data_IF_251619280795
#
_entry.id   IF_251619280795
#
_cell.length_a   1.000
_cell.length_b   1.000
_cell.length_c   1.000
_cell.angle_alpha   90.00
_cell.angle_beta   90.00
_cell.angle_gamma   90.00
#
_symmetry.space_group_name_H-M   'P 1'
#
loop_
_entity.id
_entity.type
_entity.pdbx_description
1 polymer ?
#
# COMPACT_ATOMS: atom_id res chain seq x y z
N UNK A 1 10.38 15.44 25.12
CA UNK A 1 9.83 16.39 25.36
C UNK A 1 9.44 16.51 26.89
N UNK A 2 8.52 14.82 26.99
CA UNK A 2 7.89 14.75 28.57
C UNK A 2 9.10 14.40 29.71
N UNK A 3 9.92 14.13 29.13
CA UNK A 3 10.79 13.72 30.09
C UNK A 3 11.75 14.91 30.96
N UNK A 4 11.63 16.11 29.98
CA UNK A 4 12.25 17.45 30.70
C UNK A 4 11.32 18.44 31.33
N UNK A 5 9.75 17.99 31.08
CA UNK A 5 8.45 18.63 32.21
C UNK A 5 8.75 17.53 33.31
N UNK A 6 9.28 16.04 33.73
CA UNK A 6 9.29 15.73 34.81
C UNK A 6 10.45 16.00 35.88
N UNK A 7 11.34 16.78 35.33
CA UNK A 7 12.58 17.34 35.82
C UNK A 7 11.72 18.63 36.60
N UNK A 8 11.25 19.68 35.85
CA UNK A 8 10.38 20.85 36.27
C UNK A 8 9.65 20.67 37.61
N UNK A 9 9.07 19.64 37.81
CA UNK A 9 8.36 19.20 38.53
C UNK A 9 8.65 18.84 39.89
N UNK A 10 9.80 18.26 39.52
CA UNK A 10 10.80 17.97 40.71
C UNK A 10 11.53 18.81 41.77
N UNK A 11 11.54 20.40 41.01
CA UNK A 11 12.29 21.35 41.42
C UNK A 11 11.40 22.29 41.86
N UNK A 12 10.34 22.33 42.20
CA UNK A 12 9.34 22.88 42.52
C UNK A 12 9.47 22.66 44.29
N UNK A 13 10.63 22.92 44.79
CA UNK A 13 10.89 22.59 45.98
C UNK A 13 9.59 23.89 47.05
N UNK A 14 8.78 23.05 47.64
CA UNK A 14 7.51 23.82 48.22
C UNK A 14 7.86 25.07 49.49
N UNK A 15 8.14 25.97 48.79
CA UNK A 15 8.56 27.39 49.37
C UNK A 15 7.42 27.90 50.46
N UNK A 16 6.20 26.87 51.32
CA UNK A 16 4.68 26.82 51.35
C UNK A 16 4.40 26.44 52.61
N UNK A 17 5.83 26.12 53.46
CA UNK A 17 4.60 25.70 54.72
C UNK A 17 5.26 26.57 56.05
N UNK A 18 4.76 27.30 56.04
CA UNK A 18 4.59 28.32 57.31
C UNK A 18 4.63 27.58 58.44
N UNK A 19 5.74 27.06 58.53
CA UNK A 19 5.71 26.16 60.42
C UNK A 19 4.83 27.23 61.44
N UNK A 20 3.60 26.75 61.88
CA UNK A 20 2.68 26.85 63.18
C UNK A 20 3.35 26.61 64.01
N UNK A 21 4.44 27.22 64.93
CA UNK A 21 5.19 27.47 65.87
C UNK A 21 3.87 26.76 67.55
N UNK A 22 4.50 25.86 67.52
CA UNK A 22 4.26 25.46 69.22
C UNK A 22 4.89 26.00 69.99
N UNK A 23 4.48 26.96 70.79
CA UNK A 23 4.93 27.52 72.09
C UNK A 23 4.97 26.62 73.12
N UNK A 24 6.06 25.51 73.33
CA UNK A 24 6.50 25.11 74.57
C UNK A 24 7.73 25.39 74.98
N UNK A 25 7.78 25.95 76.08
CA UNK A 25 8.99 27.08 76.64
C UNK A 25 9.52 25.71 77.30
N UNK A 26 10.92 24.79 76.29
CA UNK A 26 12.10 24.34 76.85
C UNK A 26 12.90 25.05 78.07
N UNK A 27 13.43 24.65 79.15
CA UNK A 27 14.17 25.63 79.97
C UNK A 27 15.90 25.57 78.95
N UNK A 28 16.01 26.88 79.29
CA UNK A 28 17.47 27.37 79.23
C UNK A 28 18.54 25.71 79.47
N UNK A 29 18.89 25.10 78.78
CA UNK A 29 19.85 24.12 78.89
C UNK A 29 21.27 25.44 78.76
N UNK A 30 22.11 25.47 79.81
CA UNK A 30 23.42 26.41 80.17
C UNK A 30 24.37 26.28 78.93
N UNK A 31 24.35 27.76 78.00
CA UNK A 31 25.37 27.46 76.93
C UNK A 31 26.75 27.08 77.84
N UNK A 32 27.08 26.04 78.46
CA UNK A 32 28.27 25.19 79.06
C UNK A 32 27.63 23.95 78.91
N UNK A 33 26.61 23.32 78.60
CA UNK A 33 26.37 21.88 78.19
C UNK A 33 26.56 21.97 76.42
N UNK A 34 26.49 22.98 75.68
CA UNK A 34 26.77 23.47 74.53
C UNK A 34 28.31 23.10 73.91
N UNK A 35 29.27 23.53 75.11
CA UNK A 35 30.30 23.59 74.60
C UNK A 35 31.17 22.06 75.25
N UNK A 36 30.88 21.45 75.55
CA UNK A 36 31.23 19.98 75.50
C UNK A 36 30.35 18.93 74.15
N UNK A 37 30.42 19.55 73.33
CA UNK A 37 30.52 18.27 72.09
C UNK A 37 31.70 17.74 71.99
N UNK A 38 31.30 16.33 72.58
CA UNK A 38 32.57 15.66 72.07
C UNK A 38 33.35 16.14 71.09
N UNK A 39 34.68 16.46 71.03
CA UNK A 39 35.70 16.95 69.87
C UNK A 39 35.64 15.26 69.21
N UNK A 40 35.58 14.08 69.47
CA UNK A 40 35.43 13.10 68.75
C UNK A 40 33.97 12.78 67.53
N UNK A 41 33.04 13.98 68.01
CA UNK A 41 31.79 13.66 67.15
C UNK A 41 31.99 14.90 66.02
N UNK A 42 32.66 15.96 66.25
CA UNK A 42 33.07 16.69 65.02
C UNK A 42 33.91 16.18 64.39
N UNK A 43 34.84 15.26 64.54
CA UNK A 43 36.04 14.92 64.18
C UNK A 43 35.08 13.60 63.02
N UNK A 44 34.28 12.75 63.76
CA UNK A 44 33.83 11.78 62.49
C UNK A 44 32.89 12.73 61.82
N UNK A 45 32.46 14.24 62.16
CA UNK A 45 31.43 14.96 61.18
C UNK A 45 32.08 15.47 59.74
N UNK A 46 33.58 15.75 60.30
CA UNK A 46 34.90 16.78 59.49
C UNK A 46 35.30 15.30 58.56
N UNK A 47 35.17 14.50 58.75
CA UNK A 47 35.39 13.03 58.09
C UNK A 47 34.38 12.83 57.03
N UNK A 48 33.52 12.56 57.33
CA UNK A 48 32.58 12.33 56.48
C UNK A 48 31.99 13.03 55.37
N UNK A 49 31.89 14.49 55.79
CA UNK A 49 32.12 16.12 55.34
C UNK A 49 33.21 15.76 53.71
N UNK A 50 34.22 15.29 54.01
CA UNK A 50 35.68 15.18 53.22
C UNK A 50 35.72 14.45 52.66
N UNK A 51 34.96 13.08 52.84
CA UNK A 51 34.52 11.75 51.99
C UNK A 51 33.22 11.97 51.31
N UNK A 52 32.91 12.80 51.35
CA UNK A 52 31.61 13.02 50.25
C UNK A 52 31.65 14.18 49.77
N UNK A 53 32.96 15.05 49.97
CA UNK A 53 33.24 15.86 49.35
C UNK A 53 34.37 15.28 48.25
N UNK A 54 35.22 14.27 48.89
CA UNK A 54 35.99 13.70 47.71
C UNK A 54 35.52 12.35 46.96
N UNK A 55 34.10 12.37 47.18
CA UNK A 55 33.39 11.18 46.21
C UNK A 55 32.66 12.36 45.00
N UNK A 56 31.96 13.31 45.58
CA UNK A 56 31.79 14.17 44.38
C UNK A 56 32.79 15.04 43.62
N UNK A 57 33.25 14.88 43.81
CA UNK A 57 35.17 15.50 43.12
C UNK A 57 35.54 14.27 42.13
N UNK A 58 35.48 13.06 42.68
CA UNK A 58 35.49 11.70 41.85
C UNK A 58 34.87 11.83 40.82
N UNK A 59 33.70 11.76 41.24
CA UNK A 59 32.04 11.66 39.92
C UNK A 59 32.19 13.24 39.06
N UNK A 60 32.88 14.28 39.51
CA UNK A 60 32.27 14.99 38.57
C UNK A 60 34.03 15.13 37.71
N UNK A 61 35.07 14.76 38.57
CA UNK A 61 36.18 14.20 37.25
C UNK A 61 35.56 12.96 36.03
N UNK A 62 34.92 11.85 36.65
CA UNK A 62 34.28 10.91 35.88
C UNK A 62 33.69 11.24 34.58
N UNK A 63 32.44 12.14 34.72
CA UNK A 63 31.90 13.24 34.44
C UNK A 63 32.58 13.88 33.30
N UNK A 64 33.54 14.46 33.85
CA UNK A 64 34.46 15.22 32.59
C UNK A 64 35.31 15.01 31.51
N UNK A 65 35.23 13.69 31.92
CA UNK A 65 36.04 12.32 30.80
C UNK A 65 35.41 12.67 29.52
N UNK A 66 33.80 12.30 30.21
CA UNK A 66 32.65 11.76 28.90
C UNK A 66 32.20 12.59 28.57
N UNK A 67 32.54 14.11 29.31
CA UNK A 67 31.88 15.14 28.69
C UNK A 67 32.09 15.61 27.11
N UNK A 68 33.24 14.93 26.53
CA UNK A 68 33.69 15.60 24.68
C UNK A 68 33.42 14.42 24.11
N UNK A 69 33.43 13.08 24.27
CA UNK A 69 32.45 12.17 23.72
C UNK A 69 30.94 12.35 23.51
N UNK A 70 30.42 12.44 24.72
CA UNK A 70 29.21 13.28 24.73
C UNK A 70 29.07 14.25 23.52
N UNK A 71 29.38 15.50 23.41
CA UNK A 71 29.42 16.35 22.88
C UNK A 71 29.58 16.17 21.44
N UNK A 72 30.72 14.98 21.35
CA UNK A 72 30.95 14.64 19.50
C UNK A 72 29.69 13.47 19.17
N UNK A 73 29.40 12.95 19.90
CA UNK A 73 27.72 12.61 19.92
C UNK A 73 26.84 13.58 19.47
N UNK A 74 26.42 14.32 20.47
CA UNK A 74 25.50 15.33 20.04
C UNK A 74 25.56 16.28 18.59
N UNK A 75 26.93 16.24 18.58
CA UNK A 75 27.23 17.36 17.03
C UNK A 75 27.27 16.15 15.80
N UNK A 76 27.06 14.88 16.23
CA UNK A 76 26.66 14.28 15.13
C UNK A 76 25.76 13.66 14.93
N UNK A 77 24.66 13.76 15.79
CA UNK A 77 22.86 13.84 16.05
C UNK A 77 22.68 15.03 15.20
N UNK A 78 23.10 16.07 15.53
CA UNK A 78 22.62 17.23 15.21
C UNK A 78 23.22 17.60 13.35
N UNK A 79 23.91 17.15 12.89
CA UNK A 79 24.43 16.95 11.70
C UNK A 79 23.76 15.90 11.08
N UNK A 80 22.89 14.74 11.47
CA UNK A 80 22.11 14.03 10.82
C UNK A 80 20.98 14.04 10.42
N UNK A 81 20.05 15.10 11.62
CA UNK A 81 18.70 15.93 11.96
C UNK A 81 18.56 16.75 10.59
N UNK A 82 19.43 17.56 10.02
CA UNK A 82 20.03 18.44 9.11
C UNK A 82 19.93 17.82 7.90
N UNK A 83 20.27 17.06 7.64
CA UNK A 83 20.76 15.94 6.64
C UNK A 83 19.15 15.40 6.38
N UNK A 84 18.67 14.79 7.57
CA UNK A 84 17.05 14.41 7.37
C UNK A 84 15.79 15.42 6.80
N UNK A 85 16.64 16.72 7.34
CA UNK A 85 15.74 17.76 7.05
C UNK A 85 15.63 17.86 5.70
N UNK A 86 17.08 18.18 5.10
CA UNK A 86 17.06 18.35 3.39
C UNK A 86 16.62 17.35 2.82
N UNK A 87 16.67 15.97 2.75
CA UNK A 87 16.05 14.68 2.43
C UNK A 87 14.50 15.10 2.81
N UNK A 88 14.02 15.70 3.62
CA UNK A 88 12.44 15.31 3.78
C UNK A 88 11.82 16.50 3.15
N UNK A 89 12.39 17.76 3.04
CA UNK A 89 12.27 19.22 1.89
C UNK A 89 12.57 18.39 0.57
N UNK A 90 13.61 17.85 0.14
CA UNK A 90 13.78 17.74 -1.52
C UNK A 90 12.26 16.91 -1.48
N UNK A 91 12.34 15.72 -0.81
CA UNK A 91 10.71 14.55 -1.07
C UNK A 91 9.74 15.69 -1.30
N UNK A 92 9.32 16.27 -0.68
CA UNK A 92 8.29 17.49 -0.37
C UNK A 92 8.29 18.03 -1.58
N UNK A 93 9.79 18.69 -2.61
CA UNK A 93 9.39 19.54 -3.78
C UNK A 93 8.75 18.41 -4.48
N UNK A 94 9.57 17.21 -4.53
CA UNK A 94 9.42 16.24 -5.70
C UNK A 94 7.72 15.84 -5.66
N UNK A 95 7.13 15.22 -4.12
CA UNK A 95 5.81 15.07 -4.25
C UNK A 95 4.61 16.28 -5.10
N UNK A 96 5.02 18.01 -4.89
CA UNK A 96 4.63 18.63 -5.24
C UNK A 96 5.16 18.90 -6.31
N UNK A 97 6.04 18.52 -7.29
CA UNK A 97 6.12 18.39 -8.50
C UNK A 97 5.22 17.80 -9.33
N UNK A 98 4.86 16.28 -8.83
CA UNK A 98 4.29 15.42 -9.13
C UNK A 98 2.55 15.86 -9.95
N UNK A 99 2.29 16.37 -8.31
CA UNK A 99 0.78 16.81 -8.22
C UNK A 99 0.59 17.86 -9.26
N UNK A 100 1.21 18.80 -9.02
CA UNK A 100 1.37 20.31 -10.13
C UNK A 100 1.41 19.64 -11.66
N UNK A 101 1.89 17.88 -12.00
CA UNK A 101 2.02 17.74 -13.67
C UNK A 101 0.40 17.19 -13.67
N UNK A 102 0.06 16.11 -12.21
CA UNK A 102 -1.25 15.85 -12.28
C UNK A 102 -2.42 16.53 -12.73
N UNK A 103 -2.56 18.23 -12.30
CA UNK A 103 -3.34 19.16 -12.41
C UNK A 103 -3.31 19.45 -14.12
N UNK A 104 -1.79 19.37 -14.26
CA UNK A 104 -1.87 20.16 -15.45
C UNK A 104 -2.15 18.74 -16.67
N UNK A 105 -2.25 17.73 -16.64
CA UNK A 105 -2.97 16.89 -17.90
C UNK A 105 -4.44 16.82 -17.07
N UNK A 106 -4.85 16.59 -16.17
CA UNK A 106 -6.28 16.51 -15.70
C UNK A 106 -7.32 18.04 -16.49
N UNK A 107 -6.19 19.13 -16.25
CA UNK A 107 -6.38 20.75 -16.80
C UNK A 107 -6.73 20.37 -18.21
N UNK A 108 -5.51 20.09 -19.16
CA UNK A 108 -5.85 19.53 -20.48
C UNK A 108 -6.46 18.43 -20.99
N UNK A 109 -7.25 17.57 -20.22
CA UNK A 109 -7.92 16.13 -20.36
C UNK A 109 -9.73 16.97 -20.87
N UNK A 110 -9.50 17.50 -19.43
CA UNK A 110 -10.65 18.29 -19.46
C UNK A 110 -11.09 19.48 -20.44
N UNK A 111 -10.23 19.97 -21.07
CA UNK A 111 -9.85 21.13 -22.11
C UNK A 111 -10.77 20.06 -23.23
N UNK A 112 -9.60 19.08 -23.48
CA UNK A 112 -10.12 17.57 -24.53
C UNK A 112 -11.69 18.09 -24.59
N UNK A 113 -12.21 17.00 -23.66
CA UNK A 113 -13.56 16.47 -23.57
C UNK A 113 -14.60 17.77 -23.63
N UNK A 114 -14.20 19.05 -23.58
CA UNK A 114 -15.04 19.93 -23.51
C UNK A 114 -15.15 20.23 -25.06
N UNK A 115 -13.50 20.25 -25.81
CA UNK A 115 -13.88 20.50 -27.31
C UNK A 115 -14.48 19.61 -28.07
N UNK A 116 -14.09 17.97 -27.54
CA UNK A 116 -15.25 17.22 -28.03
C UNK A 116 -16.90 17.29 -28.13
N UNK A 117 -17.18 17.33 -26.73
CA UNK A 117 -18.25 17.73 -26.44
C UNK A 117 -18.81 19.19 -27.57
N UNK A 118 -18.19 19.93 -27.63
CA UNK A 118 -18.45 21.07 -28.76
C UNK A 118 -18.84 20.54 -30.37
N UNK A 119 -17.73 20.07 -30.63
CA UNK A 119 -17.81 19.33 -32.03
C UNK A 119 -18.90 18.43 -32.11
N UNK A 120 -18.90 17.56 -31.11
CA UNK A 120 -20.44 16.51 -30.92
C UNK A 120 -21.62 17.27 -31.12
N UNK A 121 -21.82 18.18 -30.57
CA UNK A 121 -23.18 19.54 -30.59
C UNK A 121 -23.35 19.86 -32.40
N UNK A 122 -22.24 20.08 -32.78
CA UNK A 122 -21.63 20.99 -33.95
C UNK A 122 -22.66 19.51 -35.01
N UNK A 123 -21.96 18.47 -34.79
CA UNK A 123 -22.66 17.63 -35.50
C UNK A 123 -24.20 16.61 -36.09
N UNK A 124 -24.40 17.12 -34.12
CA UNK A 124 -25.80 16.90 -34.06
C UNK A 124 -26.94 17.97 -34.93
N UNK A 125 -26.70 19.00 -34.46
CA UNK A 125 -27.23 19.90 -35.40
C UNK A 125 -27.27 20.04 -36.66
N UNK A 126 -25.79 19.83 -37.18
CA UNK A 126 -25.69 19.63 -38.64
C UNK A 126 -26.73 18.28 -39.19
N UNK A 127 -26.50 17.16 -38.55
CA UNK A 127 -27.42 15.84 -38.54
C UNK A 127 -28.78 16.47 -38.25
N UNK A 128 -29.27 17.11 -37.62
CA UNK A 128 -30.61 17.83 -37.26
C UNK A 128 -31.07 18.77 -38.34
N UNK A 129 -30.04 19.59 -39.17
CA UNK A 129 -30.39 20.49 -39.86
C UNK A 129 -30.33 19.37 -41.66
N UNK A 130 -29.40 18.33 -41.45
CA UNK A 130 -29.45 17.53 -42.93
C UNK A 130 -31.00 16.94 -43.59
N UNK A 131 -31.68 16.94 -43.09
CA UNK A 131 -33.12 16.90 -43.46
C UNK A 131 -33.58 14.97 -43.15
N UNK A 132 -32.45 14.32 -42.74
CA UNK A 132 -32.68 12.62 -42.85
C UNK A 132 -33.68 12.16 -41.97
N UNK A 133 -35.42 12.72 -42.31
CA UNK A 133 -36.35 12.14 -41.43
C UNK A 133 -35.93 10.02 -41.64
N UNK A 134 -35.60 9.75 -40.76
CA UNK A 134 -35.84 8.27 -40.84
C UNK A 134 -36.90 7.84 -41.41
N UNK A 135 -37.01 7.70 -42.74
CA UNK A 135 -38.30 7.10 -43.60
C UNK A 135 -38.43 5.44 -42.61
N UNK A 136 -39.54 4.81 -42.04
CA UNK A 136 -39.92 4.06 -42.30
C UNK A 136 -39.81 3.05 -43.31
N UNK A 137 -39.37 1.54 -43.53
CA UNK A 137 -39.41 1.07 -44.42
C UNK A 137 -38.08 1.04 -45.24
N UNK A 138 -37.44 0.22 -44.09
CA UNK A 138 -36.78 -1.00 -44.70
C UNK A 138 -35.86 -1.45 -43.75
N UNK A 139 -35.50 -2.86 -43.11
CA UNK A 139 -35.21 -3.43 -42.25
C UNK A 139 -33.62 -4.10 -42.87
N UNK A 140 -33.29 -2.70 -43.27
CA UNK A 140 -31.89 -2.87 -43.70
C UNK A 140 -31.00 -3.35 -42.39
N UNK A 141 -30.44 -4.58 -42.50
CA UNK A 141 -29.18 -5.21 -41.97
C UNK A 141 -28.01 -4.16 -41.85
N UNK A 142 -28.26 -3.16 -40.89
CA UNK A 142 -26.95 -2.57 -40.11
C UNK A 142 -26.07 -3.24 -39.66
N UNK A 143 -24.79 -3.54 -40.53
CA UNK A 143 -23.77 -4.23 -40.75
C UNK A 143 -22.55 -3.36 -39.82
N UNK A 144 -22.67 -3.50 -38.45
CA UNK A 144 -21.50 -2.98 -37.59
C UNK A 144 -20.53 -3.92 -38.21
N UNK A 145 -19.30 -2.58 -38.22
CA UNK A 145 -17.93 -3.26 -39.14
C UNK A 145 -16.98 -3.21 -37.59
N UNK A 146 -16.22 -4.06 -36.94
CA UNK A 146 -15.35 -3.70 -35.76
C UNK A 146 -14.00 -4.07 -36.11
N UNK A 147 -12.99 -3.04 -35.65
CA UNK A 147 -11.44 -3.80 -36.15
C UNK A 147 -10.78 -4.62 -34.99
N UNK A 148 -10.58 -5.59 -34.96
CA UNK A 148 -10.31 -6.13 -33.81
C UNK A 148 -8.74 -6.65 -33.91
N UNK A 149 -7.54 -6.54 -32.90
CA UNK A 149 -6.06 -6.60 -33.10
C UNK A 149 -5.63 -8.18 -32.33
N UNK A 150 -5.59 -9.43 -33.32
CA UNK A 150 -5.33 -10.05 -32.64
C UNK A 150 -3.74 -10.43 -31.95
N UNK A 151 -3.07 -10.52 -30.77
CA UNK A 151 -1.73 -10.22 -30.41
C UNK A 151 -1.56 -12.02 -30.25
N UNK A 152 -2.70 -12.65 -29.38
CA UNK A 152 -2.25 -13.86 -29.14
C UNK A 152 -3.47 -14.73 -29.26
N UNK A 153 -3.26 -15.93 -29.17
CA UNK A 153 -4.27 -16.98 -29.63
C UNK A 153 -4.60 -17.28 -30.51
N UNK A 154 -5.32 -18.83 -30.52
CA UNK A 154 -5.75 -19.35 -31.96
C UNK A 154 -7.14 -19.24 -32.06
N UNK A 155 -7.58 -18.98 -33.60
CA UNK A 155 -8.53 -18.36 -34.20
C UNK A 155 -9.28 -19.72 -35.14
N UNK A 156 -9.85 -20.19 -34.89
CA UNK A 156 -10.51 -21.27 -36.18
C UNK A 156 -11.59 -20.60 -37.15
N UNK A 157 -11.44 -20.93 -37.96
CA UNK A 157 -11.96 -20.26 -39.34
C UNK A 157 -12.86 -21.49 -39.64
N UNK A 158 -14.24 -20.69 -40.76
CA UNK A 158 -15.09 -22.11 -41.03
C UNK A 158 -14.86 -21.76 -42.37
N UNK A 159 -14.19 -22.73 -43.06
CA UNK A 159 -13.29 -23.72 -44.05
C UNK A 159 -14.69 -23.79 -44.85
N UNK A 160 -16.02 -24.82 -45.09
CA UNK A 160 -17.26 -24.94 -45.79
C UNK A 160 -17.90 -23.50 -45.80
N UNK A 161 -17.57 -22.34 -45.92
CA UNK A 161 -18.54 -21.39 -46.27
C UNK A 161 -17.69 -20.88 -46.99
N UNK A 162 -18.32 -20.34 -48.18
CA UNK A 162 -17.93 -19.02 -48.94
C UNK A 162 -16.74 -17.81 -48.33
N UNK A 163 -17.44 -17.73 -47.42
CA UNK A 163 -17.04 -16.57 -46.33
C UNK A 163 -16.44 -17.22 -45.56
N UNK A 164 -15.06 -16.01 -44.95
CA UNK A 164 -14.35 -16.57 -43.88
C UNK A 164 -14.83 -15.99 -42.16
N UNK A 165 -15.52 -16.78 -42.04
CA UNK A 165 -16.21 -16.99 -40.63
C UNK A 165 -15.49 -17.36 -39.49
N UNK A 166 -15.54 -16.64 -37.98
CA UNK A 166 -14.92 -17.60 -36.89
C UNK A 166 -16.28 -18.54 -36.66
N UNK A 167 -15.15 -19.24 -36.60
CA UNK A 167 -15.66 -20.61 -35.86
C UNK A 167 -16.20 -20.95 -34.48
N UNK A 168 -14.69 -20.85 -33.99
CA UNK A 168 -14.19 -20.58 -32.65
C UNK A 168 -13.21 -19.64 -32.17
N UNK A 169 -13.22 -19.00 -31.07
CA UNK A 169 -12.03 -18.20 -30.75
C UNK A 169 -11.92 -18.16 -29.54
N UNK A 170 -10.25 -18.38 -28.76
CA UNK A 170 -9.59 -18.01 -27.54
C UNK A 170 -10.25 -16.99 -27.19
N UNK A 171 -10.54 -16.01 -28.19
CA UNK A 171 -10.10 -14.88 -27.43
C UNK A 171 -11.82 -14.26 -27.54
N UNK A 172 -11.85 -13.38 -26.26
CA UNK A 172 -13.02 -12.89 -25.59
C UNK A 172 -13.81 -11.44 -26.82
N UNK A 173 -12.85 -11.29 -27.92
CA UNK A 173 -13.08 -10.47 -28.94
C UNK A 173 -13.66 -10.58 -30.03
N UNK A 174 -13.73 -12.18 -30.77
CA UNK A 174 -14.37 -12.65 -31.49
C UNK A 174 -15.69 -13.19 -31.40
N UNK A 175 -16.83 -13.41 -31.68
CA UNK A 175 -17.55 -14.29 -31.62
C UNK A 175 -17.88 -14.91 -32.95
N UNK A 176 -18.13 -16.51 -32.44
CA UNK A 176 -19.07 -17.47 -33.79
C UNK A 176 -19.80 -17.13 -34.52
N UNK A 177 -19.67 -16.79 -35.67
CA UNK A 177 -20.09 -16.51 -37.01
C UNK A 177 -19.86 -15.11 -37.61
N UNK A 178 -19.30 -14.21 -37.04
CA UNK A 178 -18.25 -13.19 -37.33
C UNK A 178 -17.42 -13.03 -38.45
N UNK A 179 -18.19 -12.59 -39.49
CA UNK A 179 -17.65 -12.33 -41.15
C UNK A 179 -16.24 -12.03 -41.02
N UNK A 180 -14.94 -12.55 -41.51
CA UNK A 180 -13.95 -11.61 -41.95
C UNK A 180 -13.52 -10.86 -42.55
N UNK A 181 -14.04 -9.31 -43.30
CA UNK A 181 -14.07 -8.61 -44.38
C UNK A 181 -12.69 -8.45 -44.76
N UNK A 182 -11.64 -7.66 -44.03
CA UNK A 182 -10.31 -7.23 -44.17
C UNK A 182 -9.11 -8.08 -43.25
N UNK A 183 -8.27 -8.71 -43.47
CA UNK A 183 -6.94 -8.43 -42.69
C UNK A 183 -5.50 -7.77 -43.29
N UNK A 184 -5.36 -6.92 -42.17
CA UNK A 184 -4.14 -6.08 -42.58
C UNK A 184 -3.88 -4.92 -43.40
N UNK A 185 -5.56 -5.05 -43.31
CA UNK A 185 -6.09 -3.79 -44.40
C UNK A 185 -6.75 -4.53 -46.13
N UNK A 186 -6.02 -5.75 -46.16
CA UNK A 186 -6.43 -6.55 -47.59
C UNK A 186 -7.66 -7.22 -47.25
N UNK A 187 -8.30 -7.12 -48.43
CA UNK A 187 -9.82 -7.83 -48.47
C UNK A 187 -9.45 -9.48 -48.32
N UNK A 188 -10.20 -9.93 -47.45
CA UNK A 188 -10.24 -11.27 -47.00
C UNK A 188 -10.80 -11.60 -48.08
N UNK A 189 -11.87 -11.22 -48.71
CA UNK A 189 -12.77 -12.19 -49.55
C UNK A 189 -11.96 -12.22 -50.65
N UNK A 190 -11.36 -11.50 -50.96
CA UNK A 190 -10.66 -11.50 -52.47
C UNK A 190 -8.67 -12.74 -51.99
N UNK A 191 -8.67 -12.98 -50.74
CA UNK A 191 -7.82 -14.58 -50.70
C UNK A 191 -7.85 -15.51 -50.79
N UNK A 192 -6.93 -16.37 -50.94
CA UNK A 192 -6.88 -17.55 -51.13
C UNK A 192 -6.79 -18.17 -49.55
N UNK A 193 -7.41 -19.35 -48.99
CA UNK A 193 -7.27 -19.54 -47.62
C UNK A 193 -5.65 -19.85 -47.18
N UNK A 194 -5.10 -20.35 -48.50
CA UNK A 194 -3.77 -20.75 -47.94
C UNK A 194 -3.06 -19.11 -47.67
N UNK A 195 -3.02 -18.09 -48.29
CA UNK A 195 -2.84 -16.42 -48.10
C UNK A 195 -3.26 -15.84 -47.09
N UNK A 196 -4.43 -16.43 -46.62
CA UNK A 196 -5.29 -16.03 -45.55
C UNK A 196 -4.91 -16.54 -43.81
N UNK A 197 -4.13 -18.09 -44.63
CA UNK A 197 -3.92 -18.50 -42.41
C UNK A 197 -1.92 -18.17 -43.10
N UNK A 198 -1.47 -17.78 -44.29
CA UNK A 198 -0.38 -17.44 -44.01
C UNK A 198 -0.08 -15.72 -43.44
N UNK A 199 -0.77 -15.36 -43.72
CA UNK A 199 -1.53 -13.68 -43.01
C UNK A 199 -1.70 -13.81 -41.43
N UNK A 200 -2.75 -14.71 -41.24
CA UNK A 200 -2.31 -14.58 -39.81
C UNK A 200 -1.85 -15.61 -38.78
N UNK A 201 -0.40 -15.99 -39.23
CA UNK A 201 1.00 -16.22 -39.34
C UNK A 201 1.64 -15.30 -38.84
N UNK A 202 1.31 -13.96 -39.45
CA UNK A 202 2.64 -12.75 -38.69
C UNK A 202 1.48 -11.91 -37.87
N UNK A 203 2.27 -12.55 -36.76
CA UNK A 203 1.15 -11.27 -35.72
C UNK A 203 2.69 -10.47 -34.92
N UNK A 204 1.90 -9.41 -34.98
CA UNK A 204 -0.14 -8.75 -34.73
C UNK A 204 -0.70 -8.54 -35.86
N UNK A 205 -2.20 -9.34 -35.83
CA UNK A 205 -2.95 -9.08 -36.79
C UNK A 205 -4.08 -8.42 -36.81
N UNK A 206 -4.26 -7.37 -37.55
CA UNK A 206 -5.48 -6.65 -37.15
C UNK A 206 -6.50 -7.19 -37.99
N UNK A 207 -7.51 -7.18 -37.88
CA UNK A 207 -8.85 -8.15 -38.65
C UNK A 207 -9.96 -6.91 -38.28
N UNK A 208 -10.63 -6.68 -39.33
CA UNK A 208 -12.19 -6.05 -39.56
C UNK A 208 -13.03 -6.64 -40.07
N UNK A 209 -14.33 -7.49 -38.98
CA UNK A 209 -15.00 -7.98 -38.99
C UNK A 209 -16.11 -7.22 -39.18
N UNK A 210 -16.93 -8.21 -39.53
CA UNK A 210 -18.20 -7.91 -39.74
C UNK A 210 -19.50 -8.38 -39.13
N UNK A 211 -19.83 -8.09 -37.56
CA UNK A 211 -20.72 -8.70 -36.73
C UNK A 211 -22.19 -8.77 -37.60
N UNK A 212 -22.71 -9.77 -37.99
CA UNK A 212 -24.34 -9.51 -38.23
C UNK A 212 -25.39 -9.89 -36.95
N UNK A 213 -25.80 -8.28 -36.42
CA UNK A 213 -25.97 -8.31 -35.02
C UNK A 213 -27.67 -8.68 -35.82
N UNK A 214 -28.11 -9.94 -35.45
CA UNK A 214 -29.43 -10.30 -35.60
C UNK A 214 -30.06 -9.58 -34.17
N UNK A 215 -31.06 -8.47 -34.44
CA UNK A 215 -31.45 -7.27 -33.87
C UNK A 215 -32.59 -8.51 -32.50
N UNK A 216 -31.86 -8.89 -31.84
CA UNK A 216 -32.01 -9.25 -30.56
C UNK A 216 -32.53 -7.81 -29.40
N UNK A 217 -33.49 -7.87 -28.99
CA UNK A 217 -34.16 -6.37 -28.51
C UNK A 217 -33.80 -5.56 -27.61
N UNK A 218 -33.77 -4.46 -27.35
CA UNK A 218 -32.99 -3.51 -26.37
C UNK A 218 -32.14 -4.13 -25.37
N UNK A 219 -32.70 -5.34 -24.64
CA UNK A 219 -31.89 -6.12 -23.55
C UNK A 219 -30.69 -6.60 -24.05
N UNK A 220 -30.11 -7.51 -25.47
CA UNK A 220 -28.74 -7.09 -25.83
C UNK A 220 -28.03 -6.27 -26.09
N UNK A 221 -28.65 -4.72 -26.02
CA UNK A 221 -27.76 -3.69 -26.68
C UNK A 221 -27.08 -3.46 -25.17
N UNK A 222 -28.16 -3.48 -24.00
CA UNK A 222 -27.33 -3.24 -22.71
C UNK A 222 -26.07 -3.78 -22.44
N UNK A 223 -26.12 -5.37 -22.76
CA UNK A 223 -25.26 -5.92 -22.22
C UNK A 223 -23.93 -5.93 -23.16
N UNK A 224 -23.83 -5.32 -24.32
CA UNK A 224 -22.95 -5.15 -25.49
C UNK A 224 -22.11 -4.12 -24.89
N UNK A 225 -22.91 -2.95 -24.23
CA UNK A 225 -22.22 -1.57 -23.61
C UNK A 225 -21.41 -1.90 -22.69
N UNK A 226 -21.64 -2.80 -21.48
CA UNK A 226 -21.23 -2.73 -20.39
C UNK A 226 -20.11 -4.26 -20.58
N UNK A 227 -20.00 -4.83 -21.61
CA UNK A 227 -18.69 -5.41 -21.66
C UNK A 227 -17.53 -4.45 -22.54
N UNK A 228 -17.90 -3.39 -23.33
CA UNK A 228 -16.95 -2.75 -24.26
C UNK A 228 -16.50 -2.22 -22.77
N UNK A 229 -17.35 -1.24 -22.16
CA UNK A 229 -16.91 -0.72 -20.85
C UNK A 229 -15.79 -0.96 -20.23
N UNK A 230 -15.89 -2.39 -19.90
CA UNK A 230 -15.24 -3.49 -19.22
C UNK A 230 -14.08 -3.80 -19.55
N UNK A 231 -13.78 -4.03 -21.16
CA UNK A 231 -12.71 -4.31 -21.66
C UNK A 231 -11.73 -2.71 -21.76
N UNK A 232 -12.12 -1.86 -22.36
CA UNK A 232 -11.88 -0.41 -21.92
C UNK A 232 -11.21 0.01 -20.60
N UNK A 233 -11.96 -0.49 -19.46
CA UNK A 233 -11.27 -0.46 -18.12
C UNK A 233 -10.33 -0.69 -17.97
N UNK A 234 -9.98 -2.05 -18.54
CA UNK A 234 -9.20 -3.41 -18.07
C UNK A 234 -7.79 -3.04 -19.15
N UNK A 235 -7.89 -2.30 -20.20
CA UNK A 235 -6.63 -1.99 -20.98
C UNK A 235 -6.66 -0.67 -20.80
N UNK A 236 -7.28 0.22 -19.99
CA UNK A 236 -6.50 1.28 -18.99
C UNK A 236 -5.73 1.15 -17.84
N UNK A 237 -6.65 -0.09 -17.44
CA UNK A 237 -5.96 -0.49 -16.18
C UNK A 237 -4.10 -1.14 -16.42
N UNK A 238 -4.09 -1.82 -17.59
CA UNK A 238 -2.66 -2.26 -18.10
C UNK A 238 -1.75 -1.21 -18.33
N UNK A 239 -2.30 -0.45 -18.93
CA UNK A 239 -1.69 1.09 -19.40
C UNK A 239 -1.09 1.77 -18.46
N UNK A 240 -2.28 1.86 -16.86
CA UNK A 240 -1.49 2.44 -16.11
C UNK A 240 -0.39 1.60 -15.35
N UNK A 241 -0.96 0.46 -15.07
CA UNK A 241 0.15 -0.05 -14.28
C UNK A 241 1.71 -0.45 -14.81
N UNK A 242 1.27 -0.40 -16.65
CA UNK A 242 2.87 -0.24 -17.01
C UNK A 242 3.30 1.34 -16.61
N UNK A 243 2.94 2.30 -17.03
CA UNK A 243 3.35 3.51 -16.45
C UNK A 243 3.86 3.55 -15.39
N UNK A 244 3.58 2.67 -14.37
CA UNK A 244 4.10 3.06 -12.72
C UNK A 244 4.91 2.09 -12.45
N UNK A 245 5.33 0.78 -13.49
CA UNK A 245 6.27 -0.57 -13.41
C UNK A 245 7.68 0.94 -14.47
N UNK A 246 7.12 1.31 -14.93
CA UNK A 246 8.25 2.32 -16.03
C UNK A 246 9.01 3.65 -14.51
N UNK A 247 7.49 4.04 -13.93
CA UNK A 247 8.76 4.76 -12.94
C UNK A 247 9.15 4.03 -11.64
N UNK A 248 9.06 2.96 -11.81
CA UNK A 248 9.75 2.13 -10.51
C UNK A 248 10.93 1.69 -11.17
N UNK A 249 11.52 1.77 -12.52
CA UNK A 249 12.91 1.47 -12.69
C UNK A 249 14.00 2.73 -13.32
N UNK A 250 12.97 3.71 -12.61
CA UNK A 250 14.51 4.63 -12.45
C UNK A 250 15.39 4.70 -11.50
N UNK A 251 16.79 4.04 -11.93
CA UNK A 251 17.65 3.45 -11.36
C UNK A 251 18.55 4.45 -10.44
N UNK A 252 17.73 4.53 -8.76
CA UNK A 252 18.92 5.17 -8.15
C UNK A 252 20.39 4.26 -7.87
N UNK A 253 20.15 3.33 -8.85
CA UNK A 253 21.84 2.29 -8.82
C UNK A 253 22.71 2.66 -9.54
N UNK A 254 22.92 3.45 -10.58
CA UNK A 254 23.66 3.62 -11.46
C UNK A 254 25.01 4.82 -11.23
N UNK A 255 24.83 4.90 -10.08
CA UNK A 255 26.01 6.19 -9.84
C UNK A 255 27.40 5.74 -8.60
N UNK A 256 27.11 4.62 -8.16
CA UNK A 256 28.28 4.15 -7.37
C UNK A 256 29.44 3.35 -8.03
N UNK A 257 29.37 3.45 -8.92
CA UNK A 257 30.65 2.02 -9.62
C UNK A 257 31.66 2.46 -9.95
N UNK A 258 32.25 3.74 -9.77
CA UNK A 258 33.50 4.12 -10.06
C UNK A 258 33.99 5.31 -9.25
N UNK A 259 34.51 4.98 -8.10
CA UNK A 259 35.58 4.74 -6.83
C UNK A 259 36.25 3.43 -6.45
N UNK A 260 37.38 3.77 -7.16
CA UNK A 260 38.46 2.51 -7.12
C UNK A 260 38.68 2.47 -5.04
N UNK A 261 38.83 1.57 -4.57
CA UNK A 261 38.55 1.24 -3.22
C UNK A 261 40.00 1.67 -2.52
N UNK A 262 40.23 2.41 -1.42
CA UNK A 262 41.45 2.30 -0.61
C UNK A 262 41.07 1.06 0.05
N UNK A 263 42.46 -0.10 0.58
CA UNK A 263 42.43 -0.99 1.12
C UNK A 263 42.57 -0.90 2.65
N UNK A 264 41.82 -1.56 3.41
CA UNK A 264 41.19 -1.65 4.65
C UNK A 264 40.56 -0.19 5.31
N UNK A 265 39.57 -0.48 6.02
CA UNK A 265 38.84 -1.49 6.81
C UNK A 265 37.67 -1.75 6.90
N UNK A 266 37.47 -3.08 7.23
CA UNK A 266 35.88 -3.35 7.87
C UNK A 266 35.06 -3.27 8.10
N UNK A 267 34.18 -2.00 7.38
CA UNK A 267 33.20 -1.67 8.17
C UNK A 267 31.96 -2.15 8.43
N UNK A 268 31.77 -2.76 8.82
CA UNK A 268 30.85 -3.44 10.02
C UNK A 268 29.26 -2.81 9.81
N UNK A 269 28.73 -2.74 8.86
CA UNK A 269 27.68 -2.01 8.40
C UNK A 269 26.50 -2.36 9.35
N UNK A 270 26.22 -0.83 10.32
CA UNK A 270 25.63 -1.23 11.64
C UNK A 270 24.55 -1.81 11.62
N UNK A 271 24.39 -2.93 12.33
CA UNK A 271 23.30 -3.99 12.66
C UNK A 271 22.47 -2.82 13.44
N UNK A 272 22.15 -1.76 13.46
CA UNK A 272 21.14 -1.15 14.57
C UNK A 272 19.42 -1.12 14.55
N UNK A 273 19.30 -1.88 13.37
CA UNK A 273 17.82 -2.63 13.33
C UNK A 273 17.32 -3.92 14.57
N UNK A 274 18.71 -4.33 15.55
CA UNK A 274 18.88 -5.32 15.63
C UNK A 274 18.07 -5.64 17.67
N UNK A 275 18.09 -4.14 18.23
CA UNK A 275 17.02 -4.14 19.52
C UNK A 275 16.27 -3.51 19.08
N UNK A 276 14.65 -4.06 18.17
CA UNK A 276 13.85 -3.85 18.67
C UNK A 276 12.87 -5.19 18.99
N UNK A 277 13.18 -4.87 20.59
CA UNK A 277 12.66 -5.89 21.40
C UNK A 277 11.42 -6.41 20.98
N UNK A 278 11.15 -7.98 20.20
CA UNK A 278 10.24 -8.72 20.02
C UNK A 278 8.73 -8.55 20.57
N UNK A 279 8.94 -8.19 21.97
CA UNK A 279 7.87 -8.11 22.11
C UNK A 279 7.05 -6.35 22.41
N UNK A 280 7.79 -5.26 21.92
CA UNK A 280 7.39 -4.28 21.17
C UNK A 280 6.65 -4.16 19.97
N UNK A 281 7.23 -5.27 19.64
CA UNK A 281 6.65 -5.04 17.75
C UNK A 281 5.11 -5.81 18.20
N UNK A 282 4.99 -6.57 18.70
CA UNK A 282 3.99 -7.69 19.14
C UNK A 282 3.01 -6.88 19.62
N UNK A 283 3.09 -5.63 20.94
CA UNK A 283 2.64 -5.05 21.75
C UNK A 283 2.05 -3.77 20.37
N UNK A 284 2.52 -3.62 19.52
CA UNK A 284 2.47 -2.12 18.86
C UNK A 284 0.89 -2.94 17.69
N UNK A 285 1.89 -4.73 17.64
CA UNK A 285 0.37 -5.24 16.09
C UNK A 285 -1.22 -5.95 16.97
N UNK A 286 -0.89 -5.53 18.45
CA UNK A 286 -1.97 -6.23 18.97
C UNK A 286 -3.35 -5.46 18.77
N UNK A 287 -3.87 -4.00 18.48
CA UNK A 287 -4.51 -3.83 17.72
C UNK A 287 -5.57 -4.46 16.59
N UNK A 288 -4.62 -4.73 15.58
CA UNK A 288 -4.71 -5.25 14.29
C UNK A 288 -4.81 -6.77 14.75
N UNK A 289 -3.88 -7.90 15.77
CA UNK A 289 -4.91 -8.92 16.29
C UNK A 289 -5.67 -9.22 16.30
N UNK A 290 -6.31 -8.25 17.39
CA UNK A 290 -7.79 -8.24 18.06
C UNK A 290 -8.66 -8.07 16.67
N UNK A 291 -8.50 -6.98 16.16
CA UNK A 291 -9.50 -7.00 14.68
C UNK A 291 -9.53 -8.24 13.99
N UNK A 292 -8.72 -9.09 13.52
CA UNK A 292 -8.36 -10.56 12.79
C UNK A 292 -9.36 -11.31 13.73
N UNK A 293 -8.87 -11.54 14.94
CA UNK A 293 -9.46 -12.75 16.14
C UNK A 293 -11.32 -12.24 16.01
N UNK A 294 -11.26 -10.88 16.69
CA UNK A 294 -12.93 -10.49 16.16
C UNK A 294 -13.82 -10.74 14.81
N UNK A 295 -12.57 -10.76 13.89
CA UNK A 295 -13.80 -11.38 12.52
C UNK A 295 -13.52 -12.86 12.54
N UNK A 296 -12.94 -14.01 13.41
CA UNK A 296 -13.09 -15.40 13.23
C UNK A 296 -13.76 -15.44 14.05
N UNK A 297 -14.41 -14.74 15.10
CA UNK A 297 -15.32 -15.00 16.24
C UNK A 297 -16.68 -15.65 15.74
N UNK A 298 -16.91 -14.86 15.05
CA UNK A 298 -18.85 -15.10 14.42
C UNK A 298 -18.74 -16.60 13.67
N UNK A 299 -18.28 -16.49 12.84
CA UNK A 299 -18.12 -17.53 11.89
C UNK A 299 -17.55 -18.79 12.98
N UNK A 300 -16.49 -18.89 13.40
CA UNK A 300 -16.40 -19.86 14.44
C UNK A 300 -17.38 -20.41 15.49
N UNK A 301 -18.40 -19.28 16.44
CA UNK A 301 -19.23 -19.71 16.81
C UNK A 301 -20.44 -20.40 15.70
N UNK A 302 -20.81 -20.10 14.64
CA UNK A 302 -21.92 -20.33 13.92
C UNK A 302 -21.09 -21.79 13.82
N UNK A 303 -19.96 -21.82 13.38
CA UNK A 303 -18.98 -23.20 13.25
C UNK A 303 -20.01 -24.16 14.34
N UNK A 304 -19.04 -23.80 15.76
CA UNK A 304 -19.69 -24.77 17.42
C UNK A 304 -20.96 -25.00 17.42
N UNK A 305 -21.85 -23.92 17.36
CA UNK A 305 -23.36 -24.03 17.28
C UNK A 305 -24.00 -24.92 15.93
N UNK A 306 -23.43 -25.51 14.83
CA UNK A 306 -23.88 -26.16 13.55
C UNK A 306 -23.27 -27.37 14.35
N UNK A 307 -22.41 -28.01 15.27
CA UNK A 307 -21.95 -28.79 15.60
C UNK A 307 -21.17 -29.75 14.10
N UNK A 308 -20.66 -28.75 13.21
CA UNK A 308 -20.27 -29.52 11.93
C UNK A 308 -18.42 -30.49 12.30
N UNK A 309 -18.67 -31.49 11.38
CA UNK A 309 -17.51 -32.01 11.60
C UNK A 309 -16.64 -31.58 11.02
N UNK A 310 -16.86 -30.35 9.90
CA UNK A 310 -15.65 -29.92 8.57
C UNK A 310 -14.71 -28.95 9.40
N UNK A 311 -14.18 -28.53 10.38
CA UNK A 311 -13.61 -27.05 10.50
C UNK A 311 -12.21 -26.50 9.99
N UNK A 312 -12.03 -27.73 8.83
CA UNK A 312 -10.99 -26.88 8.17
C UNK A 312 -11.85 -26.48 6.84
N UNK A 313 -12.81 -26.53 6.75
CA UNK A 313 -14.13 -26.00 6.00
C UNK A 313 -14.82 -24.89 6.28
N UNK A 314 -15.08 -24.62 7.31
CA UNK A 314 -15.47 -23.33 7.86
C UNK A 314 -13.70 -22.42 7.55
N UNK A 315 -13.03 -22.67 8.14
CA UNK A 315 -11.27 -22.23 7.90
C UNK A 315 -11.38 -21.36 6.78
N UNK A 316 -11.58 -22.05 5.90
CA UNK A 316 -11.00 -22.20 4.35
C UNK A 316 -12.07 -20.97 3.84
N UNK A 317 -13.62 -21.28 3.90
CA UNK A 317 -14.19 -20.44 3.90
C UNK A 317 -13.92 -18.58 4.33
N UNK A 318 -13.70 -18.71 5.36
CA UNK A 318 -13.47 -17.83 6.71
C UNK A 318 -12.03 -16.63 5.86
N UNK A 319 -11.05 -18.11 5.61
CA UNK A 319 -9.92 -16.94 4.99
C UNK A 319 -10.40 -16.11 3.46
N UNK A 320 -11.10 -17.46 2.96
CA UNK A 320 -11.59 -16.04 1.37
C UNK A 320 -12.05 -15.26 1.76
N UNK A 321 -13.29 -15.34 2.38
CA UNK A 321 -14.15 -14.43 2.64
C UNK A 321 -13.38 -13.15 3.47
N UNK A 322 -12.40 -13.30 4.12
CA UNK A 322 -11.19 -11.91 4.82
C UNK A 322 -10.55 -11.42 3.59
N UNK A 323 -10.15 -12.59 2.37
CA UNK A 323 -9.03 -12.07 1.60
C UNK A 323 -9.89 -11.56 0.20
N UNK A 324 -11.44 -11.47 -0.03
CA UNK A 324 -12.07 -11.69 -0.70
C UNK A 324 -11.96 -9.85 -1.95
N UNK A 325 -10.86 -8.66 -1.07
CA UNK A 325 -10.49 -8.00 -2.04
C UNK A 325 -9.36 -8.68 -2.55
N UNK A 326 -8.89 -9.85 -2.65
CA UNK A 326 -7.86 -10.01 -3.87
C UNK A 326 -8.68 -11.54 -4.94
N UNK A 327 -7.74 -11.72 -5.98
CA UNK A 327 -8.43 -12.45 -6.77
C UNK A 327 -8.55 -14.06 -6.61
N UNK A 328 -9.15 -14.71 -6.92
CA UNK A 328 -8.63 -16.41 -6.88
C UNK A 328 -7.63 -16.94 -7.18
N UNK A 329 -6.86 -16.19 -8.31
CA UNK A 329 -5.16 -16.33 -8.17
C UNK A 329 -4.21 -15.87 -7.63
N UNK A 330 -4.48 -14.91 -6.99
CA UNK A 330 -3.47 -14.19 -5.68
C UNK A 330 -4.02 -15.40 -4.26
N UNK A 331 -5.13 -15.55 -4.03
CA UNK A 331 -5.46 -16.52 -3.25
C UNK A 331 -4.93 -18.17 -3.21
N UNK A 332 -4.86 -18.79 -4.83
CA UNK A 332 -4.65 -19.87 -5.35
C UNK A 332 -2.61 -19.57 -4.46
N UNK A 333 -2.27 -18.67 -4.96
CA UNK A 333 -0.43 -18.88 -4.96
C UNK A 333 -0.31 -18.41 -3.65
N UNK A 334 -0.81 -17.74 -3.00
CA UNK A 334 -0.83 -17.57 -1.40
C UNK A 334 -1.33 -18.70 -0.20
N UNK A 335 -2.38 -19.13 -0.63
CA UNK A 335 -3.20 -20.56 -0.18
C UNK A 335 -2.55 -20.98 1.29
N UNK A 336 -1.55 -21.48 0.71
CA UNK A 336 -0.69 -22.29 1.92
C UNK A 336 -0.04 -21.45 2.92
N UNK A 337 0.56 -20.14 2.48
CA UNK A 337 1.27 -19.22 3.11
C UNK A 337 0.23 -18.37 4.47
N UNK A 338 -0.56 -17.72 3.84
CA UNK A 338 -2.01 -17.56 5.11
C UNK A 338 -2.41 -18.23 5.45
N UNK A 339 -2.74 -19.93 5.23
CA UNK A 339 -3.24 -21.07 6.20
C UNK A 339 -2.41 -21.00 7.30
N UNK A 340 -1.60 -21.36 7.15
CA UNK A 340 -0.39 -21.10 8.41
C UNK A 340 -0.10 -20.36 9.40
N UNK A 341 -0.12 -18.96 8.41
CA UNK A 341 -0.70 -18.17 9.56
C UNK A 341 -1.20 -17.70 10.26
N UNK A 342 -2.69 -17.57 9.86
CA UNK A 342 -4.25 -17.71 10.35
C UNK A 342 -4.46 -19.13 11.30
N UNK A 343 -4.20 -19.79 10.54
CA UNK A 343 -4.27 -21.04 11.43
C UNK A 343 -4.41 -20.95 13.04
N UNK A 344 -3.06 -21.15 13.50
CA UNK A 344 -2.89 -21.31 15.34
C UNK A 344 -4.59 -20.63 15.87
N UNK A 345 -4.70 -18.81 15.39
CA UNK A 345 -5.33 -17.99 15.91
C UNK A 345 -6.41 -18.57 15.87
N UNK A 346 -7.03 -19.15 14.67
CA UNK A 346 -8.55 -20.01 14.65
C UNK A 346 -9.00 -20.62 15.35
N UNK A 347 -7.97 -21.71 15.50
CA UNK A 347 -8.04 -22.77 16.56
C UNK A 347 -8.01 -22.27 17.78
N UNK A 348 -7.44 -21.30 18.21
CA UNK A 348 -7.60 -20.79 19.82
C UNK A 348 -9.06 -19.88 19.82
N UNK A 349 -9.59 -19.64 18.75
CA UNK A 349 -11.07 -18.58 18.63
C UNK A 349 -12.04 -20.22 18.41
N UNK A 350 -12.08 -20.99 17.99
CA UNK A 350 -12.77 -22.36 17.65
C UNK A 350 -12.70 -22.92 19.62
N UNK A 351 -11.74 -22.86 19.88
CA UNK A 351 -11.66 -23.66 21.37
C UNK A 351 -11.92 -22.66 22.48
N UNK A 352 -12.24 -21.15 22.11
CA UNK A 352 -12.41 -20.43 23.17
C UNK A 352 -14.08 -19.93 22.96
N UNK A 353 -14.49 -20.70 21.68
CA UNK A 353 -16.24 -20.73 21.21
C UNK A 353 -16.81 -22.18 21.70
N UNK A 354 -15.99 -23.00 21.88
CA UNK A 354 -16.48 -24.91 22.53
C UNK A 354 -16.52 -24.31 24.20
N UNK A 355 -15.34 -23.93 24.70
CA UNK A 355 -15.52 -23.52 25.93
C UNK A 355 -16.64 -22.19 26.42
N UNK A 356 -17.08 -21.62 25.89
CA UNK A 356 -17.89 -20.73 26.22
C UNK A 356 -19.48 -21.67 25.88
N UNK A 357 -19.70 -22.94 25.01
CA UNK A 357 -20.75 -23.19 25.13
C UNK A 357 -21.03 -24.58 25.54
N UNK A 358 -19.79 -24.74 26.28
CA UNK A 358 -19.97 -25.49 27.53
C UNK A 358 -20.34 -25.23 28.53
#
# INVERSE_FOLDING_TARGET
>A
MQFLRKIGDMLEVDDGQESSTPADATPLQTLEEMLHLPEEDAEKEARACAELLQNAAKASEALAQQLPEALKRARKAEMEVQRLKEALAESEAKMAALQAQQLRLADGLLGEIRQRDAELALLRVAAAAGGYTPGEEDATKTQEQEVVTLNEGTVDFNRSAASKQVASSSTSELSTGDEVISLNGLSARNMTWEEFDAALANRPVVLTVQRERRSGGIAAKMRSLSVWTRDKAKAAARELEQAMAEMQEDPLASNMENEEPPALEASKATDEAADVDPEDAEARNRPFYDLVRGSMAEPAAAFVAAGDANATEAFERWLRQFHSERDDEWFANNRTRVYNAFRPHWDEVVQSAKDRAS
#
